data_IF_559427650404
#
_entry.id   IF_559427650404
#
_cell.length_a   1.000
_cell.length_b   1.000
_cell.length_c   1.000
_cell.angle_alpha   90.00
_cell.angle_beta   90.00
_cell.angle_gamma   90.00
#
_symmetry.space_group_name_H-M   'P 1'
#
loop_
_entity.id
_entity.type
_entity.pdbx_description
1 polymer ?
#
# COMPACT_ATOMS: atom_id res chain seq x y z
N UNK A 1 26.89 -19.45 -9.70
CA UNK A 1 25.59 -18.76 -9.99
C UNK A 1 24.21 -18.90 -9.29
N UNK A 2 23.79 -17.93 -8.33
CA UNK A 2 22.61 -18.29 -7.62
C UNK A 2 21.16 -18.39 -8.27
N UNK A 3 20.37 -19.07 -8.13
CA UNK A 3 19.44 -19.77 -8.40
C UNK A 3 18.28 -18.59 -8.74
N UNK A 4 17.87 -18.16 -9.86
CA UNK A 4 16.96 -17.41 -10.04
C UNK A 4 15.06 -18.25 -9.29
N UNK A 5 15.38 -17.25 -8.34
CA UNK A 5 13.74 -17.50 -7.70
C UNK A 5 13.56 -16.84 -8.62
N UNK A 6 12.04 -16.66 -8.43
CA UNK A 6 11.32 -15.81 -9.76
C UNK A 6 11.19 -14.72 -8.50
N UNK A 7 11.86 -13.26 -9.34
CA UNK A 7 11.38 -12.30 -8.19
C UNK A 7 9.92 -11.80 -8.32
N UNK A 8 9.39 -11.84 -7.32
CA UNK A 8 8.16 -11.34 -6.87
C UNK A 8 7.45 -10.12 -7.79
N UNK A 9 6.09 -10.20 -7.90
CA UNK A 9 5.28 -9.15 -9.17
C UNK A 9 4.56 -8.79 -8.44
N UNK A 10 3.97 -7.54 -8.99
CA UNK A 10 3.21 -6.55 -8.21
C UNK A 10 2.29 -6.02 -9.46
N UNK A 11 0.74 -5.75 -8.98
CA UNK A 11 -0.18 -5.13 -10.48
C UNK A 11 0.71 -3.91 -10.44
N UNK A 12 0.23 -3.63 -12.03
CA UNK A 12 0.34 -1.88 -12.70
C UNK A 12 -0.45 -1.41 -11.58
N UNK A 13 -1.80 -1.82 -11.08
CA UNK A 13 -2.47 -0.49 -10.55
C UNK A 13 -1.91 -0.31 -9.36
N UNK A 14 -1.23 -1.22 -8.80
CA UNK A 14 -0.32 -0.55 -6.79
C UNK A 14 0.56 -0.04 -7.11
N UNK A 15 1.35 0.33 -8.55
CA UNK A 15 2.32 1.48 -8.55
C UNK A 15 1.83 2.31 -8.82
N UNK A 16 0.92 2.26 -10.00
CA UNK A 16 -0.02 3.44 -10.53
C UNK A 16 -0.59 4.22 -9.23
N UNK A 17 -1.00 3.45 -8.23
CA UNK A 17 -1.79 4.28 -7.17
C UNK A 17 -1.50 5.20 -6.81
N UNK A 18 0.19 5.04 -6.15
CA UNK A 18 1.10 5.86 -4.98
C UNK A 18 1.90 6.84 -6.73
N UNK A 19 2.18 6.56 -7.81
CA UNK A 19 2.74 7.50 -8.88
C UNK A 19 1.28 8.35 -9.73
N UNK A 20 0.45 7.70 -10.62
CA UNK A 20 -0.66 9.11 -11.02
C UNK A 20 -0.83 9.92 -10.25
N UNK A 21 -1.71 9.92 -9.24
CA UNK A 21 -1.58 11.54 -8.80
C UNK A 21 -0.68 12.45 -8.58
N UNK A 22 0.18 11.52 -8.09
CA UNK A 22 1.70 12.92 -7.97
C UNK A 22 2.46 13.50 -8.99
N UNK A 23 2.26 12.56 -10.26
CA UNK A 23 2.57 13.08 -11.69
C UNK A 23 1.39 13.81 -12.39
N UNK A 24 0.36 13.52 -12.06
CA UNK A 24 -0.36 14.11 -12.74
C UNK A 24 -0.64 16.00 -11.93
N UNK A 25 -0.14 15.72 -10.67
CA UNK A 25 -0.40 17.00 -10.04
C UNK A 25 1.07 17.79 -9.98
N UNK A 26 2.08 17.22 -10.70
CA UNK A 26 3.09 17.89 -10.70
C UNK A 26 3.56 17.84 -9.63
N UNK A 27 3.67 17.05 -8.34
CA UNK A 27 3.92 17.72 -7.22
C UNK A 27 5.45 17.54 -6.81
N UNK A 28 5.83 18.24 -5.88
CA UNK A 28 7.26 18.95 -5.50
C UNK A 28 7.81 16.97 -4.99
N UNK A 29 6.87 16.40 -4.40
CA UNK A 29 7.23 15.11 -3.99
C UNK A 29 7.65 14.42 -4.54
N UNK A 30 6.80 14.26 -6.21
CA UNK A 30 7.05 13.68 -7.13
C UNK A 30 7.98 13.72 -8.05
N UNK A 31 8.75 15.17 -7.76
CA UNK A 31 10.32 15.73 -8.09
C UNK A 31 11.45 14.70 -7.43
N UNK A 32 11.36 15.19 -5.78
CA UNK A 32 11.76 14.68 -5.07
C UNK A 32 12.14 13.35 -5.57
N UNK A 33 10.81 12.13 -5.46
CA UNK A 33 11.24 10.56 -5.66
C UNK A 33 11.98 10.45 -6.98
N UNK A 34 11.65 10.96 -8.15
CA UNK A 34 11.82 10.95 -9.69
C UNK A 34 14.19 10.81 -9.75
N UNK A 35 13.81 11.92 -8.82
CA UNK A 35 15.53 12.51 -8.57
C UNK A 35 16.32 11.77 -7.57
N UNK A 36 15.66 10.89 -7.01
CA UNK A 36 16.14 9.80 -6.43
C UNK A 36 15.88 8.45 -6.87
N UNK A 37 15.46 8.12 -8.03
CA UNK A 37 15.27 6.95 -8.74
C UNK A 37 16.48 6.68 -9.87
N UNK A 38 16.84 5.12 -10.21
CA UNK A 38 17.93 5.11 -10.61
C UNK A 38 17.37 5.27 -12.01
N UNK A 39 18.23 5.27 -13.54
CA UNK A 39 17.94 5.77 -14.87
C UNK A 39 17.05 4.65 -15.31
N UNK A 40 17.00 3.90 -15.17
CA UNK A 40 15.98 2.59 -14.72
C UNK A 40 14.82 2.81 -14.71
N UNK A 41 14.52 2.83 -14.07
CA UNK A 41 13.61 3.16 -12.90
C UNK A 41 12.39 4.02 -13.31
N UNK A 42 13.31 5.51 -13.61
CA UNK A 42 13.03 7.04 -14.23
C UNK A 42 12.15 6.61 -15.40
N UNK A 43 13.11 5.57 -16.37
CA UNK A 43 12.02 5.51 -17.94
C UNK A 43 11.04 4.37 -17.66
N UNK A 44 11.28 3.25 -16.59
CA UNK A 44 9.79 2.63 -16.74
C UNK A 44 8.51 3.93 -15.94
N UNK A 45 8.81 4.66 -15.02
CA UNK A 45 8.09 5.30 -14.41
C UNK A 45 7.21 6.10 -15.56
N UNK A 46 8.38 6.98 -16.42
CA UNK A 46 7.80 7.49 -16.97
C UNK A 46 7.41 6.87 -18.29
N UNK A 47 7.11 5.95 -18.94
CA UNK A 47 6.68 4.80 -20.01
C UNK A 47 5.19 4.13 -19.52
N UNK A 48 4.46 3.51 -20.31
CA UNK A 48 3.28 3.07 -20.11
C UNK A 48 3.03 2.33 -19.04
N UNK A 49 2.44 2.49 -18.00
CA UNK A 49 2.08 1.11 -16.45
C UNK A 49 0.65 0.99 -17.01
N UNK A 50 0.58 -0.27 -17.77
CA UNK A 50 -1.45 -1.01 -17.62
C UNK A 50 -1.32 -1.31 -16.43
N UNK A 51 -2.36 -0.98 -15.92
CA UNK A 51 -2.71 -1.38 -14.05
C UNK A 51 -3.11 -2.80 -14.36
N UNK A 52 -4.06 -3.96 -15.34
CA UNK A 52 -3.99 -5.15 -15.53
C UNK A 52 -2.18 -6.08 -15.41
N UNK A 53 -1.61 -5.62 -15.93
CA UNK A 53 -0.57 -6.02 -16.01
C UNK A 53 0.37 -6.51 -14.99
N UNK A 54 1.20 -7.56 -14.88
CA UNK A 54 1.97 -7.82 -13.24
C UNK A 54 3.57 -7.16 -14.13
N UNK A 55 3.71 -6.52 -13.48
CA UNK A 55 5.92 -6.11 -13.16
C UNK A 55 6.69 -6.63 -12.16
N UNK A 56 7.69 -6.87 -12.74
CA UNK A 56 8.59 -7.20 -11.00
C UNK A 56 8.66 -6.31 -10.09
N UNK A 57 8.58 -6.77 -8.78
CA UNK A 57 8.35 -6.42 -7.76
C UNK A 57 9.57 -5.61 -7.29
N UNK A 58 10.63 -5.50 -7.96
CA UNK A 58 11.80 -4.69 -7.77
C UNK A 58 11.15 -3.02 -7.62
N UNK A 59 10.77 -3.12 -8.84
CA UNK A 59 9.94 -1.75 -9.46
C UNK A 59 9.28 -1.14 -8.29
N UNK A 60 8.96 -2.00 -7.45
CA UNK A 60 7.85 -1.84 -6.20
C UNK A 60 9.23 -1.28 -4.76
N UNK A 61 9.85 -1.99 -4.74
CA UNK A 61 11.21 -1.33 -4.39
C UNK A 61 12.21 -0.38 -4.45
N UNK A 62 11.92 0.08 -5.22
CA UNK A 62 12.84 1.22 -6.22
C UNK A 62 11.79 1.78 -5.68
N UNK A 63 10.59 2.46 -5.78
CA UNK A 63 10.19 3.54 -5.74
C UNK A 63 9.89 3.55 -4.07
N UNK A 64 9.64 2.31 -3.56
CA UNK A 64 9.28 2.77 -1.96
C UNK A 64 10.65 3.27 -1.73
N UNK A 65 11.92 2.63 -1.80
CA UNK A 65 12.81 3.00 -1.01
C UNK A 65 13.60 5.09 -1.39
N UNK A 66 12.49 5.21 -3.18
CA UNK A 66 12.67 6.30 -3.81
C UNK A 66 12.13 7.40 -2.79
N UNK A 67 10.53 6.66 -2.56
CA UNK A 67 9.60 7.24 -1.45
C UNK A 67 10.25 7.63 -0.16
N UNK A 68 11.03 6.84 0.60
CA UNK A 68 11.49 6.85 1.78
C UNK A 68 12.89 8.09 1.83
N UNK A 69 13.47 8.08 0.89
CA UNK A 69 14.24 9.06 0.08
C UNK A 69 13.55 10.57 0.36
N UNK A 70 12.72 10.79 -0.54
CA UNK A 70 12.58 11.88 -0.67
C UNK A 70 11.58 12.65 0.41
N UNK A 71 10.89 11.12 1.28
CA UNK A 71 9.90 11.71 2.50
C UNK A 71 11.08 12.00 3.49
N UNK A 72 12.64 11.47 3.79
CA UNK A 72 13.51 11.46 5.08
C UNK A 72 12.47 10.33 6.12
N UNK A 73 11.91 9.30 5.12
CA UNK A 73 11.66 8.30 5.88
C UNK A 73 10.56 8.64 7.38
N UNK A 74 10.02 10.36 6.74
CA UNK A 74 8.79 10.84 7.81
C UNK A 74 7.30 9.82 7.66
N UNK A 75 6.87 9.16 9.01
CA UNK A 75 5.87 8.88 8.98
C UNK A 75 4.67 9.03 8.65
N UNK A 76 4.47 10.56 8.81
CA UNK A 76 3.46 11.35 8.94
C UNK A 76 3.31 11.32 7.12
N UNK A 77 4.44 11.76 6.33
CA UNK A 77 4.41 11.77 4.79
C UNK A 77 4.53 10.52 4.00
N UNK A 78 4.79 9.03 4.39
CA UNK A 78 4.26 8.25 3.84
C UNK A 78 2.81 7.65 4.29
N UNK A 79 2.56 8.10 5.69
CA UNK A 79 0.42 8.00 5.91
C UNK A 79 0.06 8.59 4.74
N UNK A 80 1.00 9.66 4.54
CA UNK A 80 -0.25 10.71 3.42
C UNK A 80 -0.40 9.82 1.95
N UNK A 81 0.87 9.71 1.59
CA UNK A 81 0.81 9.09 0.87
C UNK A 81 0.18 7.42 0.36
N UNK A 82 -0.04 6.76 1.66
CA UNK A 82 -1.47 5.47 2.04
C UNK A 82 -2.33 6.04 1.37
N UNK A 83 -2.70 7.34 2.64
CA UNK A 83 -3.81 8.02 1.93
C UNK A 83 -4.37 8.35 0.96
N UNK A 84 -3.39 8.79 0.20
CA UNK A 84 -3.40 9.14 -1.64
C UNK A 84 -3.96 7.56 -2.28
N UNK A 85 -3.07 6.83 -1.85
CA UNK A 85 -3.55 5.69 -2.71
C UNK A 85 -4.43 4.96 -2.39
N UNK A 86 -5.06 4.67 -1.00
CA UNK A 86 -6.63 4.55 -1.33
C UNK A 86 -7.29 4.91 -1.61
N UNK A 87 -7.72 6.68 -2.04
CA UNK A 87 -8.42 7.11 -2.37
C UNK A 87 -8.62 7.07 -4.01
N UNK A 88 -7.34 6.74 -4.67
CA UNK A 88 -6.95 6.23 -5.96
C UNK A 88 -7.76 4.84 -6.50
N UNK A 89 -7.25 4.20 -5.65
CA UNK A 89 -7.65 2.51 -5.66
C UNK A 89 -9.26 2.38 -5.36
N UNK A 90 -10.18 2.97 -4.74
CA UNK A 90 -11.19 3.18 -4.43
C UNK A 90 -11.52 3.78 -6.18
N UNK A 91 -11.39 5.23 -6.23
CA UNK A 91 -12.15 5.52 -7.50
C UNK A 91 -12.06 4.48 -8.73
N UNK A 92 -11.04 3.61 -8.58
CA UNK A 92 -10.77 2.88 -10.16
C UNK A 92 -11.09 1.73 -10.08
N UNK A 93 -11.03 0.69 -9.03
CA UNK A 93 -11.31 -0.18 -8.41
C UNK A 93 -12.59 -0.87 -8.00
N UNK A 94 -13.01 0.09 -6.63
CA UNK A 94 -13.76 -0.52 -5.61
C UNK A 94 -14.75 0.32 -5.50
N UNK A 95 -16.03 1.34 -6.80
CA UNK A 95 -16.53 2.19 -6.93
C UNK A 95 -18.36 1.31 -6.49
N UNK A 96 -17.68 -0.06 -6.42
CA UNK A 96 -19.18 -0.60 -6.22
C UNK A 96 -19.38 -1.38 -5.09
N UNK A 97 -17.43 -1.82 -4.60
CA UNK A 97 -17.92 -2.20 -2.83
C UNK A 97 -18.37 -1.66 -1.72
N UNK A 98 -17.67 -0.27 -1.86
CA UNK A 98 -18.26 0.52 -0.68
C UNK A 98 -19.48 1.30 0.09
N UNK A 99 -20.90 1.09 -1.09
CA UNK A 99 -21.62 1.10 -0.76
C UNK A 99 -22.69 0.17 0.34
N UNK A 100 -22.20 -1.18 0.58
CA UNK A 100 -22.57 -1.88 1.36
C UNK A 100 -21.68 -3.07 2.18
N UNK A 101 -20.36 -2.12 2.26
CA UNK A 101 -19.45 -3.04 3.28
C UNK A 101 -19.40 -2.90 4.43
N UNK A 102 -19.09 -3.11 5.37
CA UNK A 102 -18.82 -2.96 6.78
C UNK A 102 -16.84 -2.99 6.84
N UNK A 103 -16.62 -2.47 8.03
CA UNK A 103 -15.25 -2.16 7.59
C UNK A 103 -14.71 -3.85 7.73
N UNK A 104 -14.87 -4.66 8.96
CA UNK A 104 -15.06 -5.86 8.86
C UNK A 104 -15.16 -6.55 7.79
N UNK A 105 -15.82 -6.41 6.80
CA UNK A 105 -15.90 -7.12 5.24
C UNK A 105 -14.97 -6.50 4.41
N UNK A 106 -14.32 -5.18 4.32
CA UNK A 106 -13.41 -5.02 3.82
C UNK A 106 -12.23 -5.96 4.17
N UNK A 107 -11.62 -5.67 5.70
CA UNK A 107 -10.67 -6.27 6.08
C UNK A 107 -10.52 -7.52 5.79
N UNK A 108 -11.86 -8.18 5.97
CA UNK A 108 -12.14 -9.99 5.67
C UNK A 108 -11.61 -10.24 4.34
N UNK A 109 -11.87 -9.36 3.56
CA UNK A 109 -11.10 -9.13 2.19
C UNK A 109 -10.01 -8.56 2.14
N UNK A 110 -8.97 -8.15 2.63
CA UNK A 110 -7.95 -7.79 2.80
C UNK A 110 -6.74 -8.60 2.19
N UNK A 111 -7.09 -9.90 2.61
CA UNK A 111 -6.29 -11.16 2.23
C UNK A 111 -6.31 -11.21 0.41
N UNK A 112 -7.49 -10.94 0.43
CA UNK A 112 -7.75 -11.67 -1.07
C UNK A 112 -7.41 -10.35 -1.94
N UNK A 113 -7.56 -9.12 -1.73
CA UNK A 113 -6.85 -7.76 -2.28
C UNK A 113 -5.55 -7.70 -2.10
N UNK A 114 -4.83 -8.26 -0.92
CA UNK A 114 -3.02 -8.37 -0.84
C UNK A 114 -2.47 -9.86 -2.14
N UNK A 115 -3.70 -10.46 -2.16
CA UNK A 115 -3.16 -11.93 -2.81
C UNK A 115 -3.66 -11.21 -4.58
N UNK A 116 -3.92 -10.06 -4.67
CA UNK A 116 -4.84 -9.43 -6.35
C UNK A 116 -3.73 -8.50 -6.55
N UNK A 117 -2.60 -7.66 -5.49
CA UNK A 117 -1.62 -6.76 -5.62
C UNK A 117 -0.03 -7.77 -6.17
N UNK A 118 -0.17 -8.18 -5.62
CA UNK A 118 1.38 -8.64 -5.01
C UNK A 118 1.19 -10.38 -5.19
N UNK A 119 2.11 -11.36 -6.09
CA UNK A 119 2.13 -12.65 -5.60
C UNK A 119 3.40 -13.04 -4.59
N UNK A 120 3.86 -12.03 -3.65
CA UNK A 120 4.85 -11.92 -2.43
C UNK A 120 3.98 -11.87 -1.41
N UNK A 121 4.21 -12.15 -0.17
CA UNK A 121 3.56 -11.79 1.15
C UNK A 121 1.97 -12.35 1.41
N UNK A 122 1.63 -12.57 2.51
CA UNK A 122 0.24 -12.55 2.91
C UNK A 122 -0.16 -12.08 3.72
N UNK A 123 -1.10 -11.42 3.98
CA UNK A 123 -2.09 -10.62 4.84
C UNK A 123 -2.98 -11.66 5.68
N UNK A 124 -3.30 -11.60 6.97
CA UNK A 124 -4.46 -12.37 7.46
C UNK A 124 -4.93 -11.39 8.52
N UNK A 125 -5.78 -11.22 8.61
CA UNK A 125 -7.08 -11.21 9.54
C UNK A 125 -6.66 -11.89 11.13
N UNK A 126 -6.41 -12.38 12.04
CA UNK A 126 -6.33 -12.33 13.29
C UNK A 126 -7.04 -12.28 14.65
N UNK A 127 -7.84 -10.87 14.45
CA UNK A 127 -8.46 -10.36 15.53
C UNK A 127 -9.51 -9.75 14.97
N UNK A 128 -10.65 -10.19 15.28
CA UNK A 128 -12.11 -9.48 14.90
C UNK A 128 -13.17 -8.67 15.68
N UNK A 129 -13.29 -7.43 15.97
CA UNK A 129 -13.91 -6.47 16.69
C UNK A 129 -14.94 -5.89 16.19
N UNK A 130 -16.29 -5.37 16.57
CA UNK A 130 -17.25 -4.09 16.39
C UNK A 130 -16.10 -3.19 15.97
N UNK A 131 -15.41 -2.72 16.79
CA UNK A 131 -14.56 -1.77 16.81
C UNK A 131 -13.29 -1.58 16.08
N UNK A 132 -12.57 -2.80 16.10
CA UNK A 132 -11.21 -2.88 15.09
C UNK A 132 -10.93 -4.12 14.85
N UNK A 133 -9.69 -4.36 14.37
CA UNK A 133 -9.49 -5.37 13.80
C UNK A 133 -7.83 -5.57 13.63
N UNK A 134 -6.96 -6.74 14.05
CA UNK A 134 -6.17 -6.66 14.46
C UNK A 134 -5.29 -7.63 13.24
N UNK A 135 -4.46 -7.31 11.50
CA UNK A 135 -3.93 -7.89 10.94
C UNK A 135 -2.84 -7.87 10.71
N UNK A 136 -2.09 -9.32 10.39
CA UNK A 136 -0.82 -9.34 9.96
C UNK A 136 -0.57 -9.53 8.73
N UNK A 137 0.89 -9.03 8.24
CA UNK A 137 1.77 -9.28 6.93
C UNK A 137 2.78 -9.95 7.12
N UNK A 138 2.67 -11.01 6.31
CA UNK A 138 4.48 -12.16 6.32
C UNK A 138 4.57 -11.67 5.32
N UNK A 139 5.79 -11.12 4.99
CA UNK A 139 6.43 -10.91 3.85
C UNK A 139 8.03 -10.91 3.85
N UNK A 140 8.76 -11.94 3.62
CA UNK A 140 10.26 -11.81 3.61
C UNK A 140 11.50 -10.86 3.05
N UNK A 141 10.38 -10.10 2.14
CA UNK A 141 10.76 -9.01 1.51
C UNK A 141 10.10 -7.67 1.06
N UNK A 142 9.48 -7.26 2.14
CA UNK A 142 8.64 -6.43 2.18
C UNK A 142 9.02 -5.26 2.32
N UNK A 143 8.95 -4.08 0.82
CA UNK A 143 9.44 -2.89 1.20
C UNK A 143 9.62 -1.80 1.86
N UNK A 144 10.72 -0.93 2.29
CA UNK A 144 11.00 0.06 3.01
C UNK A 144 9.65 0.81 3.05
N UNK A 145 8.99 1.67 4.28
CA UNK A 145 8.12 2.55 4.33
C UNK A 145 6.49 1.74 3.77
N UNK A 146 6.09 0.47 3.77
CA UNK A 146 4.90 0.23 3.45
C UNK A 146 4.40 -0.51 4.58
N UNK A 147 4.64 -0.57 5.76
CA UNK A 147 3.87 -0.01 6.90
C UNK A 147 3.27 0.91 7.12
N UNK A 148 4.12 2.02 7.00
CA UNK A 148 3.20 3.03 7.00
C UNK A 148 2.45 3.47 6.10
N UNK A 149 2.38 3.47 5.27
CA UNK A 149 1.71 3.52 4.21
C UNK A 149 0.33 2.81 4.15
N UNK A 150 0.52 1.30 4.28
CA UNK A 150 -1.03 0.37 5.06
C UNK A 150 -1.26 1.56 6.39
N UNK A 151 -0.69 2.08 7.02
CA UNK A 151 -1.67 2.72 8.44
C UNK A 151 -2.63 3.66 7.63
N UNK A 152 -1.92 4.68 6.70
CA UNK A 152 -3.11 5.74 5.81
C UNK A 152 -3.67 5.32 4.88
N UNK A 153 -3.51 4.65 4.35
CA UNK A 153 -4.26 3.67 3.50
C UNK A 153 -5.88 2.92 3.98
N UNK A 154 -5.26 2.40 5.74
CA UNK A 154 -6.04 1.87 6.53
C UNK A 154 -7.54 2.98 7.11
N UNK A 155 -6.69 3.55 7.88
CA UNK A 155 -7.57 5.00 8.75
C UNK A 155 -8.47 5.61 6.89
N UNK A 156 -7.99 5.68 5.62
CA UNK A 156 -8.78 6.11 4.82
C UNK A 156 -9.90 5.62 4.23
N UNK A 157 -9.47 4.04 3.86
CA UNK A 157 -10.55 3.26 3.73
C UNK A 157 -11.69 3.19 5.07
N UNK A 158 -11.32 3.07 6.50
CA UNK A 158 -12.52 3.25 7.47
C UNK A 158 -12.78 4.55 7.69
N UNK A 159 -12.52 6.15 6.93
CA UNK A 159 -12.96 7.07 7.17
C UNK A 159 -14.07 7.04 5.76
N UNK A 160 -13.76 6.66 4.66
CA UNK A 160 -14.29 6.39 3.23
C UNK A 160 -15.81 5.55 3.78
N UNK A 161 -16.16 4.42 4.41
CA UNK A 161 -16.88 3.64 5.48
C UNK A 161 -17.80 4.38 6.18
N UNK A 162 -17.62 5.70 6.15
CA UNK A 162 -18.48 6.66 7.09
C UNK A 162 -18.27 6.57 8.44
N UNK A 163 -16.83 5.78 9.11
CA UNK A 163 -16.52 6.15 10.32
C UNK A 163 -15.36 6.67 10.92
N UNK A 164 -15.54 7.15 11.92
CA UNK A 164 -14.07 7.93 12.41
C UNK A 164 -12.77 6.86 13.00
N UNK A 165 -11.60 6.89 11.85
CA UNK A 165 -10.54 6.22 12.38
C UNK A 165 -9.89 6.67 13.45
N UNK A 166 -9.90 5.40 14.61
CA UNK A 166 -8.22 5.41 15.57
C UNK A 166 -7.18 5.58 14.57
N UNK A 167 -5.91 6.14 14.94
CA UNK A 167 -4.38 5.99 14.09
C UNK A 167 -4.19 4.46 14.22
N UNK A 168 -4.38 4.18 13.10
CA UNK A 168 -3.72 3.00 12.49
C UNK A 168 -2.10 2.44 13.35
N UNK A 169 -1.96 1.65 13.82
CA UNK A 169 -0.52 1.21 14.51
C UNK A 169 0.03 -0.02 13.72
N UNK A 170 1.46 -0.44 13.53
CA UNK A 170 2.04 -1.41 13.02
C UNK A 170 2.95 -1.40 14.49
N UNK A 171 3.35 -2.86 14.36
CA UNK A 171 4.02 -3.57 14.74
C UNK A 171 5.05 -4.33 14.17
N UNK A 172 6.28 -4.75 14.43
CA UNK A 172 7.36 -5.93 13.76
C UNK A 172 7.26 -6.86 15.19
N UNK A 173 6.59 -8.03 14.96
CA UNK A 173 6.34 -8.86 15.24
C UNK A 173 7.23 -10.18 14.88
N UNK A 174 7.76 -10.33 13.78
CA UNK A 174 8.73 -11.20 13.82
C UNK A 174 9.89 -10.70 12.53
N UNK A 175 10.63 -11.45 11.76
CA UNK A 175 11.71 -10.85 10.89
C UNK A 175 11.45 -10.69 9.72
N UNK A 176 9.80 -11.27 9.63
CA UNK A 176 9.28 -11.51 8.17
C UNK A 176 7.84 -10.84 8.17
N UNK A 177 7.21 -10.38 9.67
CA UNK A 177 6.09 -9.99 9.84
C UNK A 177 5.63 -8.61 10.45
N UNK A 178 4.71 -8.27 10.12
CA UNK A 178 4.31 -7.11 10.70
C UNK A 178 2.87 -7.23 11.04
N UNK A 179 2.33 -6.66 12.61
CA UNK A 179 1.16 -6.69 13.21
C UNK A 179 0.70 -5.06 12.93
N UNK A 180 -0.62 -4.80 12.34
CA UNK A 180 -1.40 -3.80 12.00
C UNK A 180 -2.99 -3.70 13.15
N UNK A 181 -2.71 -2.39 13.91
CA UNK A 181 -3.82 -2.19 14.94
C UNK A 181 -4.77 -1.41 13.96
N UNK A 182 -6.14 -1.69 13.54
CA UNK A 182 -6.95 -0.78 12.70
C UNK A 182 -8.32 -0.82 13.53
N UNK A 183 -8.47 0.44 14.27
CA UNK A 183 -9.46 1.16 14.81
C UNK A 183 -10.70 1.91 14.49
N UNK A 184 -11.78 2.05 15.08
CA UNK A 184 -12.64 3.29 14.74
C UNK A 184 -13.98 3.00 15.84
N UNK A 185 -14.37 4.45 15.42
CA UNK A 185 -15.51 4.72 16.57
C UNK A 185 -16.89 4.35 16.40
N UNK A 186 -17.41 3.28 17.42
CA UNK A 186 -18.53 2.56 17.02
C UNK A 186 -19.82 3.89 17.25
N UNK A 187 -20.55 3.53 15.91
CA UNK A 187 -21.85 3.81 15.91
C UNK A 187 -23.12 3.55 17.00
#
# INVERSE_FOLDING_TARGET
>A
MPTSAHPGEVKGYTLLSYVAPLQRDRSELWRRVEDGMTPEGREFYRGDIYASSWYPRRNLHELMQAFCAATKSSEEELRDLGSMAARYQIHVIYRVFLKFATPALVFNRAASVWSRQTTVGTFTVVEEHPDHLIGELDDPDLPPGIPDLITGWSDTIIAMLGRTPYRTSWDRVGPTRWRFRVGWIKR
#
